data_IF_033189751733
#
_entry.id   IF_033189751733
#
_cell.length_a   1.000
_cell.length_b   1.000
_cell.length_c   1.000
_cell.angle_alpha   90.00
_cell.angle_beta   90.00
_cell.angle_gamma   90.00
#
_symmetry.space_group_name_H-M   'P 1'
#
loop_
_entity.id
_entity.type
_entity.pdbx_description
1 polymer ?
#
# COMPACT_ATOMS: atom_id res chain seq x y z
N UNK A 1 12.89 24.03 -14.62
CA UNK A 1 11.66 23.37 -14.73
C UNK A 1 10.45 23.93 -15.00
N UNK A 2 9.96 23.46 -16.59
CA UNK A 2 8.25 24.51 -16.29
C UNK A 2 7.18 23.37 -15.60
N UNK A 3 6.41 24.33 -15.24
CA UNK A 3 5.04 24.04 -14.70
C UNK A 3 4.26 23.84 -15.39
N UNK A 4 3.77 22.74 -15.35
CA UNK A 4 3.31 21.44 -15.95
C UNK A 4 1.59 21.46 -15.27
N UNK A 5 1.33 22.26 -14.07
CA UNK A 5 0.17 22.16 -13.22
C UNK A 5 -0.92 23.14 -14.20
N UNK A 6 -0.78 23.57 -15.34
CA UNK A 6 -1.36 24.15 -16.14
C UNK A 6 -2.41 22.85 -17.30
N UNK A 7 -2.17 21.62 -17.65
CA UNK A 7 -2.68 20.75 -18.69
C UNK A 7 -3.43 19.65 -18.09
N UNK A 8 -3.33 19.53 -16.65
CA UNK A 8 -4.21 18.22 -16.06
C UNK A 8 -5.73 19.23 -15.48
N UNK A 9 -7.01 18.43 -16.25
CA UNK A 9 -7.88 18.74 -15.76
C UNK A 9 -8.18 18.36 -13.98
N UNK A 10 -9.03 19.12 -13.21
CA UNK A 10 -8.42 19.08 -11.79
C UNK A 10 -9.13 18.41 -11.41
N UNK A 11 -10.18 17.35 -11.91
CA UNK A 11 -10.62 15.86 -10.95
C UNK A 11 -9.33 14.83 -11.17
N UNK A 12 -8.53 14.83 -12.78
CA UNK A 12 -7.29 14.24 -12.27
C UNK A 12 -6.29 14.82 -11.67
N UNK A 13 -6.16 15.83 -11.34
CA UNK A 13 -4.90 16.30 -10.24
C UNK A 13 -5.35 16.37 -8.76
N UNK A 14 -7.22 15.47 -8.33
CA UNK A 14 -7.18 15.31 -7.28
C UNK A 14 -7.18 14.13 -6.66
N UNK A 15 -7.49 13.33 -8.02
CA UNK A 15 -7.53 11.33 -8.19
C UNK A 15 -5.51 11.57 -8.24
N UNK A 16 -4.74 12.16 -8.28
CA UNK A 16 -3.30 12.22 -8.88
C UNK A 16 -2.37 11.40 -7.55
N UNK A 17 -2.78 11.36 -6.87
CA UNK A 17 -1.96 10.28 -5.62
C UNK A 17 -2.73 8.89 -5.59
N UNK A 18 -4.09 8.81 -5.64
CA UNK A 18 -5.28 7.64 -5.64
C UNK A 18 -4.08 6.76 -7.30
N UNK A 19 -3.67 7.74 -8.08
CA UNK A 19 -3.22 7.12 -9.96
C UNK A 19 -2.08 6.44 -9.44
N UNK A 20 -0.93 7.38 -9.09
CA UNK A 20 0.31 6.93 -8.46
C UNK A 20 0.38 6.02 -7.49
N UNK A 21 -0.59 5.54 -6.78
CA UNK A 21 -0.54 4.63 -5.28
C UNK A 21 -0.88 3.67 -6.25
N UNK A 22 -1.82 2.84 -7.25
CA UNK A 22 -2.51 2.89 -8.29
C UNK A 22 -1.40 1.90 -9.15
N UNK A 23 -1.06 2.65 -9.71
CA UNK A 23 0.28 2.90 -10.41
C UNK A 23 1.80 1.74 -10.15
N UNK A 24 2.20 1.77 -8.85
CA UNK A 24 2.73 1.37 -8.06
C UNK A 24 2.55 0.08 -7.82
N UNK A 25 1.19 0.02 -7.63
CA UNK A 25 0.78 -1.39 -7.92
C UNK A 25 0.69 -2.71 -8.67
N UNK A 26 0.23 -2.13 -9.95
CA UNK A 26 -0.06 -2.55 -11.27
C UNK A 26 1.65 -2.98 -11.32
N UNK A 27 2.40 -1.73 -11.56
CA UNK A 27 4.09 -2.00 -11.99
C UNK A 27 4.65 -2.94 -11.73
N UNK A 28 4.25 -3.08 -9.84
CA UNK A 28 4.74 -4.16 -8.75
C UNK A 28 4.08 -5.84 -9.23
N UNK A 29 2.88 -5.96 -9.53
CA UNK A 29 2.78 -6.95 -10.24
C UNK A 29 2.95 -7.39 -11.42
N UNK A 30 3.00 -6.64 -12.44
CA UNK A 30 3.91 -6.30 -13.70
C UNK A 30 5.50 -6.85 -14.09
N UNK A 31 6.03 -7.02 -12.61
CA UNK A 31 7.41 -6.89 -12.25
C UNK A 31 8.22 -6.39 -13.07
N UNK A 32 7.76 -5.02 -13.51
CA UNK A 32 8.34 -3.99 -14.38
C UNK A 32 9.11 -2.90 -13.44
N UNK A 33 10.30 -3.26 -12.83
CA UNK A 33 11.25 -2.50 -11.72
C UNK A 33 11.15 -1.14 -12.19
N UNK A 34 12.11 -0.82 -13.37
CA UNK A 34 12.25 0.61 -14.48
C UNK A 34 10.40 1.33 -14.15
N UNK A 35 9.48 1.24 -14.10
CA UNK A 35 8.48 1.71 -13.75
C UNK A 35 8.05 2.01 -12.53
N UNK A 36 8.16 0.83 -11.72
CA UNK A 36 7.94 1.03 -10.57
C UNK A 36 8.62 2.20 -9.78
N UNK A 37 10.26 2.31 -9.91
CA UNK A 37 10.88 3.45 -9.46
C UNK A 37 10.51 4.33 -10.33
N UNK A 38 10.49 4.76 -11.52
CA UNK A 38 10.13 6.20 -12.12
C UNK A 38 8.55 6.57 -11.27
N UNK A 39 7.37 5.65 -11.29
CA UNK A 39 6.36 5.65 -10.75
C UNK A 39 6.52 6.66 -9.20
N UNK A 40 7.32 5.98 -8.80
CA UNK A 40 7.53 6.29 -6.97
C UNK A 40 8.23 7.53 -7.02
N UNK A 41 9.28 7.72 -7.93
CA UNK A 41 9.95 8.83 -7.80
C UNK A 41 9.24 10.28 -8.16
N UNK A 42 8.11 10.04 -9.28
CA UNK A 42 7.37 11.02 -9.14
C UNK A 42 6.29 11.10 -8.28
N UNK A 43 5.67 10.21 -7.32
CA UNK A 43 4.53 10.07 -6.63
C UNK A 43 5.34 10.45 -5.09
N UNK A 44 6.32 10.51 -4.86
CA UNK A 44 7.48 10.92 -3.58
C UNK A 44 7.72 12.37 -3.82
N UNK A 45 7.61 13.03 -4.78
CA UNK A 45 7.85 14.51 -5.60
C UNK A 45 6.70 15.37 -5.60
N UNK A 46 5.63 14.76 -5.33
CA UNK A 46 3.97 14.87 -5.33
C UNK A 46 4.33 16.62 -3.79
N UNK A 47 3.77 17.41 -4.45
CA UNK A 47 3.80 18.61 -3.94
C UNK A 47 2.86 19.38 -3.03
N UNK A 48 3.53 19.36 -1.86
CA UNK A 48 2.36 20.08 -0.89
C UNK A 48 1.18 21.01 -1.37
N UNK A 49 1.91 21.55 -2.17
CA UNK A 49 0.54 22.69 -2.74
C UNK A 49 -1.28 21.31 -2.87
N UNK A 50 -0.91 20.58 -3.56
CA UNK A 50 -2.05 19.48 -3.32
C UNK A 50 -2.76 19.51 -2.44
N UNK A 51 -1.90 19.58 -1.50
CA UNK A 51 -2.57 19.76 0.31
C UNK A 51 -3.64 21.24 0.71
N UNK A 52 -2.61 22.44 -0.10
CA UNK A 52 -3.27 23.65 -0.13
C UNK A 52 -4.70 23.44 -0.85
N UNK A 53 -4.59 22.77 -2.05
CA UNK A 53 -5.81 22.51 -2.85
C UNK A 53 -6.96 21.65 -2.58
N UNK A 54 -6.63 20.68 -2.21
CA UNK A 54 -7.69 19.32 -1.44
C UNK A 54 -7.41 18.74 -0.39
N UNK A 55 -6.48 19.13 0.53
CA UNK A 55 -6.38 18.84 1.78
C UNK A 55 -7.20 19.26 2.64
N UNK A 56 -8.34 19.74 2.27
CA UNK A 56 -9.95 20.29 3.17
C UNK A 56 -10.44 19.03 3.18
N UNK A 57 -10.46 18.05 2.34
CA UNK A 57 -11.04 16.66 2.72
C UNK A 57 -9.91 15.27 3.52
N UNK A 58 -10.56 15.11 4.37
CA UNK A 58 -9.20 14.51 5.24
C UNK A 58 -9.07 12.97 4.10
N UNK A 59 -10.10 12.37 3.09
CA UNK A 59 -9.73 11.35 2.22
C UNK A 59 -9.12 11.31 1.14
N UNK A 60 -8.93 12.92 0.93
CA UNK A 60 -7.73 13.52 0.03
C UNK A 60 -6.45 13.34 0.69
N UNK A 61 -5.77 14.27 2.03
CA UNK A 61 -4.65 14.33 2.41
C UNK A 61 -4.39 12.67 2.65
N UNK A 62 -5.02 11.66 3.02
CA UNK A 62 -5.30 10.06 3.17
C UNK A 62 -4.16 9.68 2.06
N UNK A 63 -5.25 9.94 1.15
CA UNK A 63 -4.76 9.59 -0.24
C UNK A 63 -2.82 9.53 -0.93
N UNK A 64 -2.69 11.57 -0.93
CA UNK A 64 -1.84 11.97 -0.63
C UNK A 64 -0.89 11.51 0.08
N UNK A 65 -0.72 11.18 1.47
CA UNK A 65 -0.16 10.64 2.45
C UNK A 65 0.33 8.90 1.98
N UNK A 66 -0.61 8.29 1.21
CA UNK A 66 -0.48 6.99 1.17
C UNK A 66 0.20 6.85 0.13
N UNK A 67 0.03 7.19 -0.65
CA UNK A 67 1.23 7.41 -2.39
C UNK A 67 2.39 7.89 -2.11
N UNK A 68 3.14 9.07 -0.74
CA UNK A 68 4.08 9.06 -1.11
C UNK A 68 4.88 7.74 0.21
N UNK A 69 3.89 7.47 1.03
CA UNK A 69 4.33 6.46 2.18
C UNK A 69 4.79 5.24 0.81
N UNK A 70 3.86 5.08 0.36
CA UNK A 70 4.38 3.60 -0.41
C UNK A 70 5.56 3.89 -1.50
N UNK A 71 5.54 4.87 -2.19
CA UNK A 71 6.42 5.25 -2.52
C UNK A 71 8.04 5.15 -2.04
N UNK A 72 7.82 6.31 -1.09
CA UNK A 72 9.03 5.77 0.03
C UNK A 72 9.48 4.51 0.73
N UNK A 73 8.60 3.84 0.42
CA UNK A 73 8.82 2.26 1.53
C UNK A 73 9.70 1.45 -0.01
N UNK A 74 9.25 1.64 -1.34
CA UNK A 74 9.69 1.54 -2.48
C UNK A 74 11.24 1.48 -2.81
N UNK A 75 11.37 3.41 -2.91
CA UNK A 75 12.61 4.04 -2.88
C UNK A 75 13.35 3.63 -1.73
N UNK A 76 13.35 3.16 -0.59
CA UNK A 76 14.21 3.23 0.80
C UNK A 76 14.50 4.55 0.61
N UNK A 77 13.62 5.70 0.52
CA UNK A 77 14.03 7.10 0.94
C UNK A 77 14.03 7.14 2.52
N UNK A 78 14.64 8.26 2.52
CA UNK A 78 15.51 9.01 4.13
C UNK A 78 13.93 9.93 4.99
N UNK A 79 13.04 10.29 3.71
CA UNK A 79 12.00 11.10 4.26
C UNK A 79 11.12 10.09 4.81
N UNK A 80 11.22 8.46 4.82
CA UNK A 80 10.45 7.74 4.83
C UNK A 80 9.72 8.04 6.46
N UNK A 81 10.22 8.07 7.51
CA UNK A 81 9.63 8.73 9.31
C UNK A 81 8.92 9.87 8.68
N UNK A 82 9.47 10.42 8.33
CA UNK A 82 8.33 11.95 8.04
C UNK A 82 7.08 11.50 7.36
N UNK A 83 7.20 11.07 6.67
CA UNK A 83 6.07 10.54 5.50
C UNK A 83 5.01 9.78 6.63
N UNK A 84 5.49 8.59 7.04
CA UNK A 84 4.99 8.03 8.00
C UNK A 84 4.15 8.85 9.22
N UNK A 85 4.49 10.14 9.72
CA UNK A 85 4.09 10.56 10.40
C UNK A 85 2.61 10.97 10.09
N UNK A 86 3.44 12.04 8.73
CA UNK A 86 1.97 12.56 7.73
C UNK A 86 0.62 11.16 7.73
N UNK A 87 1.12 10.27 7.26
CA UNK A 87 0.41 9.65 6.96
C UNK A 87 -0.55 8.89 8.48
N UNK A 88 -0.14 9.06 9.48
CA UNK A 88 -0.69 8.81 10.66
C UNK A 88 -1.64 9.79 11.14
N UNK A 89 -1.51 10.81 10.94
CA UNK A 89 -2.28 11.79 11.19
C UNK A 89 -3.01 12.12 10.46
N UNK A 90 -3.22 11.75 8.82
CA UNK A 90 -4.35 11.89 8.24
C UNK A 90 -5.36 10.33 8.42
N UNK A 91 -4.68 9.31 9.18
CA UNK A 91 -5.73 8.79 9.53
C UNK A 91 -6.29 8.98 10.89
N UNK A 92 -6.25 9.74 11.65
CA UNK A 92 -6.43 9.96 13.08
C UNK A 92 -7.29 11.14 12.88
N UNK A 93 -7.29 11.97 11.28
CA UNK A 93 -8.40 12.71 11.47
C UNK A 93 -9.76 12.02 11.00
N UNK A 94 -9.74 11.13 9.67
CA UNK A 94 -10.99 10.04 9.42
C UNK A 94 -11.50 9.22 10.66
N UNK A 95 -10.63 8.63 10.99
CA UNK A 95 -10.81 7.44 12.16
C UNK A 95 -10.55 7.96 13.63
N UNK A 96 -11.74 7.87 14.47
CA UNK A 96 -11.34 8.34 16.06
C UNK A 96 -10.08 7.71 16.84
N UNK A 97 -9.10 8.05 17.10
CA UNK A 97 -8.52 7.38 18.40
C UNK A 97 -8.51 6.29 19.30
N UNK A 98 -10.26 5.77 19.46
CA UNK A 98 -11.06 4.76 20.07
C UNK A 98 -11.03 4.14 19.65
N UNK A 99 -11.52 4.35 18.35
CA UNK A 99 -11.70 3.16 17.12
C UNK A 99 -10.64 2.37 16.78
N UNK A 100 -9.13 3.58 16.46
CA UNK A 100 -7.95 2.86 15.76
C UNK A 100 -7.57 1.86 17.03
N UNK A 101 -7.76 1.56 18.14
CA UNK A 101 -7.56 1.12 19.22
C UNK A 101 -8.02 -0.43 19.50
N UNK A 102 -9.06 -0.52 18.88
CA UNK A 102 -10.42 -1.38 19.16
C UNK A 102 -10.62 -1.98 18.11
N UNK A 103 -9.93 -1.51 16.69
CA UNK A 103 -10.68 -2.17 15.58
C UNK A 103 -8.84 -1.95 15.13
N UNK A 104 -8.79 -3.19 14.45
CA UNK A 104 -7.42 -3.24 13.54
C UNK A 104 -7.66 -2.56 12.36
N UNK A 105 -8.03 -1.65 12.13
CA UNK A 105 -8.21 -0.50 11.05
C UNK A 105 -7.67 -0.87 9.77
N UNK A 106 -7.98 -0.93 8.11
CA UNK A 106 -6.80 -0.96 7.29
C UNK A 106 -6.08 0.06 6.87
N UNK A 107 -6.14 1.18 7.36
CA UNK A 107 -4.82 2.30 7.19
C UNK A 107 -3.99 2.27 8.25
N UNK A 108 -4.30 1.03 9.49
CA UNK A 108 -3.15 1.57 10.54
C UNK A 108 -2.20 -0.05 10.44
N UNK A 109 -3.20 -0.70 9.71
CA UNK A 109 -2.66 -2.27 9.11
C UNK A 109 -1.11 -1.98 8.50
N UNK A 110 -1.84 -0.91 7.04
CA UNK A 110 -0.55 -0.50 6.02
C UNK A 110 0.07 -0.06 6.14
N UNK A 111 0.25 0.91 7.10
CA UNK A 111 1.22 1.99 8.24
C UNK A 111 2.82 0.66 8.72
N UNK A 112 1.87 -0.30 9.22
CA UNK A 112 2.80 -1.20 9.65
C UNK A 112 3.05 -2.38 8.69
N UNK A 113 2.71 -2.50 7.44
CA UNK A 113 2.91 -3.33 6.73
C UNK A 113 4.01 -2.36 5.81
N UNK A 114 3.84 -1.24 5.77
CA UNK A 114 4.99 -0.34 5.05
C UNK A 114 6.43 -0.40 6.40
N UNK A 115 6.12 -0.36 7.35
CA UNK A 115 7.34 0.11 8.35
C UNK A 115 7.91 -1.51 8.34
N UNK A 116 7.25 -2.92 8.56
CA UNK A 116 7.90 -4.23 8.12
C UNK A 116 8.81 -3.99 7.30
N UNK A 117 7.92 -3.59 6.18
CA UNK A 117 8.62 -3.92 4.75
C UNK A 117 9.92 -2.88 4.46
N UNK A 118 9.80 -1.83 4.66
CA UNK A 118 10.87 -0.50 5.07
C UNK A 118 11.94 -1.48 5.77
N UNK A 119 12.24 -1.49 7.36
CA UNK A 119 12.93 -2.36 8.08
C UNK A 119 13.52 -3.69 7.51
N UNK A 120 12.89 -4.27 6.70
CA UNK A 120 12.76 -5.92 6.51
C UNK A 120 12.61 -6.73 7.22
N UNK A 121 11.24 -6.59 8.67
CA UNK A 121 11.03 -7.16 9.57
C UNK A 121 9.81 -8.37 8.88
N UNK A 122 10.44 -9.84 8.54
CA UNK A 122 9.57 -10.68 7.93
C UNK A 122 8.74 -11.35 9.27
N UNK A 123 9.04 -11.37 10.13
CA UNK A 123 8.00 -11.62 11.29
C UNK A 123 6.81 -10.80 11.16
N UNK A 124 7.11 -9.41 11.47
CA UNK A 124 6.19 -8.29 11.85
C UNK A 124 5.77 -8.29 10.87
N UNK A 125 5.93 -8.49 9.94
CA UNK A 125 5.12 -8.41 8.26
C UNK A 125 4.43 -9.16 7.68
N UNK A 126 4.40 -10.97 8.22
CA UNK A 126 3.77 -11.84 8.53
C UNK A 126 2.31 -11.41 9.29
N UNK A 127 3.30 -11.17 10.47
CA UNK A 127 1.33 -11.15 11.35
C UNK A 127 1.05 -10.24 11.17
N UNK A 128 1.68 -8.99 10.80
CA UNK A 128 -0.04 -7.87 9.90
C UNK A 128 -0.36 -8.29 9.02
N UNK A 129 0.42 -8.77 8.33
CA UNK A 129 -0.15 -9.00 6.80
C UNK A 129 -1.29 -9.96 6.82
N UNK A 130 -1.35 -11.28 7.82
CA UNK A 130 -2.33 -12.13 8.04
C UNK A 130 -3.76 -11.15 8.97
N UNK A 131 -3.42 -10.17 9.31
CA UNK A 131 -3.92 -9.62 9.93
C UNK A 131 -5.18 -8.59 9.16
N UNK A 132 -4.27 -8.28 8.00
CA UNK A 132 -5.27 -6.96 6.90
C UNK A 132 -6.02 -7.94 6.21
N UNK A 133 -5.11 -9.10 5.37
CA UNK A 133 -6.12 -10.65 4.81
C UNK A 133 -7.19 -10.85 5.68
N UNK A 134 -6.90 -11.44 6.72
CA UNK A 134 -8.41 -11.87 7.63
C UNK A 134 -9.28 -10.44 7.57
N UNK A 135 -8.95 -9.52 8.03
CA UNK A 135 -9.56 -8.08 7.49
C UNK A 135 -10.40 -7.75 6.44
N UNK A 136 -9.84 -8.23 4.92
CA UNK A 136 -10.08 -8.43 3.88
C UNK A 136 -10.99 -9.03 3.38
N UNK A 137 -10.97 -10.66 4.13
CA UNK A 137 -11.73 -11.55 3.83
C UNK A 137 -12.91 -11.83 4.17
N UNK A 138 -13.07 -11.00 5.67
CA UNK A 138 -14.58 -10.90 6.47
C UNK A 138 -15.25 -9.80 5.92
N UNK A 139 -14.92 -8.96 4.80
CA UNK A 139 -15.58 -8.32 4.09
C UNK A 139 -15.83 -8.30 1.99
N UNK A 140 -15.07 -9.53 1.81
CA UNK A 140 -15.42 -10.11 0.73
C UNK A 140 -15.94 -11.40 0.52
N UNK A 141 -17.34 -11.69 -0.14
CA UNK A 141 -17.76 -12.69 -0.55
C UNK A 141 -17.28 -13.45 -1.55
N UNK A 142 -16.83 -14.84 -0.56
CA UNK A 142 -16.11 -15.58 -1.71
C UNK A 142 -17.08 -16.37 -3.00
N UNK A 143 -18.41 -16.23 -2.95
CA UNK A 143 -19.20 -16.58 -3.73
C UNK A 143 -19.77 -15.24 -4.67
N UNK A 144 -18.24 -15.16 -5.54
CA UNK A 144 -18.23 -13.91 -6.45
C UNK A 144 -18.24 -14.74 -8.00
N UNK A 145 -18.95 -14.90 -8.98
CA UNK A 145 -18.35 -15.72 -10.68
C UNK A 145 -17.83 -14.80 -11.26
N UNK A 146 -16.92 -13.76 -10.75
CA UNK A 146 -15.96 -13.14 -11.15
C UNK A 146 -14.97 -13.33 -10.27
N UNK A 147 -13.46 -14.28 -11.23
CA UNK A 147 -12.41 -14.25 -10.40
C UNK A 147 -11.40 -13.05 -9.84
N UNK A 148 -11.89 -11.73 -10.71
CA UNK A 148 -10.85 -10.37 -10.65
C UNK A 148 -11.36 -9.81 -9.57
N UNK A 149 -12.93 -10.11 -8.68
CA UNK A 149 -13.44 -9.42 -7.94
C UNK A 149 -12.60 -10.60 -6.97
N UNK A 150 -11.85 -10.88 -6.94
CA UNK A 150 -11.52 -12.32 -5.95
C UNK A 150 -10.21 -11.95 -5.30
N UNK A 151 -9.60 -11.50 -6.58
CA UNK A 151 -7.99 -11.09 -6.45
C UNK A 151 -7.79 -9.59 -5.89
N UNK A 152 -7.03 -9.33 -4.75
CA UNK A 152 -6.39 -7.90 -4.50
C UNK A 152 -5.06 -7.57 -4.92
N UNK A 153 -5.29 -6.89 -5.23
CA UNK A 153 -3.89 -6.04 -6.08
C UNK A 153 -3.06 -5.23 -5.28
N UNK A 154 -3.74 -4.53 -4.06
CA UNK A 154 -3.04 -4.15 -2.55
C UNK A 154 -1.79 -5.58 -2.36
N UNK A 155 -2.83 -6.62 -1.65
CA UNK A 155 -1.99 -7.38 -1.27
C UNK A 155 -1.03 -8.74 -2.39
N UNK A 156 -1.15 -8.44 -3.24
CA UNK A 156 -0.50 -8.96 -4.22
C UNK A 156 1.18 -8.53 -4.55
N UNK A 157 0.65 -6.75 -4.45
CA UNK A 157 1.81 -6.20 -4.92
C UNK A 157 2.76 -6.14 -3.22
N UNK A 158 2.38 -6.31 -1.75
CA UNK A 158 3.15 -6.07 -1.04
C UNK A 158 3.38 -7.14 -0.92
N UNK A 159 2.92 -8.41 -1.53
CA UNK A 159 3.85 -10.12 -1.24
C UNK A 159 5.01 -9.87 -2.20
N UNK A 160 4.98 -9.62 -3.40
CA UNK A 160 5.89 -9.24 -4.45
C UNK A 160 6.96 -8.34 -3.62
N UNK A 161 6.76 -7.02 -3.02
CA UNK A 161 7.35 -6.19 -2.15
C UNK A 161 8.17 -6.41 -0.98
N UNK A 162 7.44 -7.62 -0.68
CA UNK A 162 8.25 -8.36 0.39
C UNK A 162 9.32 -9.31 0.05
N UNK A 163 9.10 -10.03 -1.15
CA UNK A 163 10.04 -11.12 -1.38
C UNK A 163 11.05 -10.17 -2.27
N UNK A 164 10.70 -9.46 -2.71
CA UNK A 164 11.89 -8.55 -3.73
C UNK A 164 12.76 -7.50 -2.33
N UNK A 165 12.67 -7.88 -0.80
CA UNK A 165 13.14 -7.43 0.24
C UNK A 165 13.48 -8.27 1.02
N UNK A 166 13.97 -9.78 0.56
CA UNK A 166 14.08 -10.59 0.79
C UNK A 166 13.71 -11.63 2.14
N UNK A 167 12.12 -10.77 2.29
CA UNK A 167 11.03 -11.30 3.37
C UNK A 167 10.11 -12.54 2.67
N UNK A 168 10.86 -13.69 3.28
CA UNK A 168 10.01 -15.06 2.32
C UNK A 168 8.99 -15.57 3.09
N UNK A 169 7.84 -15.13 2.73
CA UNK A 169 6.80 -15.69 3.04
C UNK A 169 5.70 -16.43 1.93
N UNK A 170 5.00 -17.33 2.51
CA UNK A 170 4.17 -18.20 1.88
C UNK A 170 3.03 -17.92 2.22
N UNK A 171 2.01 -17.85 1.28
CA UNK A 171 0.60 -16.98 1.91
C UNK A 171 -0.10 -18.35 0.73
N UNK A 172 -0.94 -18.74 2.02
CA UNK A 172 -2.23 -19.71 0.89
C UNK A 172 -3.43 -19.01 1.74
N UNK A 173 -4.32 -18.13 0.53
CA UNK A 173 -5.33 -17.25 0.42
C UNK A 173 -5.98 -17.31 -0.92
N UNK A 174 -7.17 -17.41 -0.92
CA UNK A 174 -8.24 -17.38 -2.35
C UNK A 174 -7.59 -15.60 -2.96
N UNK A 175 -7.41 -14.72 -1.97
CA UNK A 175 -7.70 -13.37 -2.39
C UNK A 175 -5.87 -13.17 -2.76
N UNK A 176 -4.74 -13.74 -2.90
CA UNK A 176 -3.26 -13.45 -3.29
C UNK A 176 -3.34 -14.30 -4.60
N UNK A 177 -2.66 -14.27 -5.16
CA UNK A 177 -2.52 -15.60 -6.58
C UNK A 177 -1.68 -16.46 -5.96
N UNK A 178 -1.57 -18.13 -5.97
CA UNK A 178 -0.69 -18.79 -5.76
C UNK A 178 0.72 -18.96 -6.24
N UNK A 179 0.92 -17.85 -7.46
CA UNK A 179 2.33 -17.85 -8.29
C UNK A 179 3.60 -17.16 -7.38
N UNK A 180 2.94 -16.47 -6.24
CA UNK A 180 3.62 -15.70 -5.77
C UNK A 180 4.27 -16.60 -4.31
N UNK A 181 3.95 -17.92 -4.27
CA UNK A 181 4.39 -18.38 -3.01
C UNK A 181 5.76 -19.12 -3.53
N UNK A 182 6.29 -18.84 -2.67
CA UNK A 182 7.97 -19.34 -2.83
C UNK A 182 8.09 -20.63 -2.27
N UNK A 183 8.89 -21.87 -3.20
CA UNK A 183 8.59 -23.26 -2.57
C UNK A 183 8.50 -23.17 -1.35
N UNK A 184 7.46 -24.20 -0.63
CA UNK A 184 7.21 -23.71 0.94
C UNK A 184 8.75 -24.81 1.92
N UNK A 185 9.53 -25.23 0.97
CA UNK A 185 10.78 -25.62 1.61
C UNK A 185 11.55 -24.96 1.80
N UNK A 186 11.14 -23.61 1.16
CA UNK A 186 12.14 -22.26 1.18
C UNK A 186 11.75 -20.80 2.02
N UNK A 187 10.44 -20.90 2.59
CA UNK A 187 9.72 -19.99 3.15
C UNK A 187 10.52 -20.20 4.56
N UNK A 188 10.09 -18.92 5.32
CA UNK A 188 10.34 -18.77 6.85
C UNK A 188 8.85 -18.31 7.50
N UNK A 189 7.98 -18.20 6.87
CA UNK A 189 6.68 -17.78 7.14
C UNK A 189 5.67 -18.22 6.31
N UNK A 190 4.38 -18.76 7.23
CA UNK A 190 3.40 -19.09 6.51
C UNK A 190 2.33 -18.61 6.92
N UNK A 191 1.65 -18.01 6.07
CA UNK A 191 0.07 -17.16 6.54
C UNK A 191 -0.97 -18.36 5.62
N UNK A 192 -1.89 -18.62 6.68
CA UNK A 192 -3.11 -19.00 5.70
C UNK A 192 -4.61 -18.22 6.49
N UNK A 193 -5.38 -17.96 5.38
CA UNK A 193 -6.36 -17.58 5.10
C UNK A 193 -7.52 -18.08 4.13
N UNK A 194 -8.51 -18.76 4.96
CA UNK A 194 -9.56 -19.69 4.16
C UNK A 194 -11.16 -18.81 4.20
#
# INVERSE_FOLDING_TARGET
>A
MRDHREELPPNLWEDAPAIYADGMLFALIGRDEDLVHDIAAEAIELDESYLETFGESAGSQLRYYNAKLLAATILDDDRWEDLLSGYIEAVGQIVPTEIREQKHVASDLRARLYGALYNREGELFASVFEKYLRGYAANTPLDTDDPEELLNDELTALCLLANDRGINVTIDSPFVPDVLVPDPSEAIHVVEVH
#
